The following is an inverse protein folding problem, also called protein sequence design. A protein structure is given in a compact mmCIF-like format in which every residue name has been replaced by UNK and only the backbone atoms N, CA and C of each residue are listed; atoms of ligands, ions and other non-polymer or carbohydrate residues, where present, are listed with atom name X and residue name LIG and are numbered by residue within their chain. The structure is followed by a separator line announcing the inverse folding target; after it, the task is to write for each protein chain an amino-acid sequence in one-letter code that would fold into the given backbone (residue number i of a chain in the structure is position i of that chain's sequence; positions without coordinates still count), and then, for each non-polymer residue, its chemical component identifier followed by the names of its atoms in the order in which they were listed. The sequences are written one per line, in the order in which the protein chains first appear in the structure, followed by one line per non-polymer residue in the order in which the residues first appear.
data_IF_818135812586
#
_entry.id   IF_818135812586
#
_cell.length_a   1.000
_cell.length_b   1.000
_cell.length_c   1.000
_cell.angle_alpha   90.00
_cell.angle_beta   90.00
_cell.angle_gamma   90.00
#
_symmetry.space_group_name_H-M   'P 1'
#
loop_
_entity.id
_entity.type
_entity.pdbx_description
1 polymer ?
#
# COMPACT_ATOMS: atom_id res chain seq x y z
N UNK A 1 1.18 -22.03 67.33
CA UNK A 1 0.86 -22.42 65.90
C UNK A 1 0.69 -20.86 64.91
N UNK A 2 1.41 -20.03 65.14
CA UNK A 2 0.86 -18.58 64.09
C UNK A 2 2.58 -18.35 63.39
N UNK A 3 2.63 -19.16 62.12
CA UNK A 3 3.01 -18.69 61.64
C UNK A 3 3.06 -19.33 60.19
N UNK A 4 2.73 -19.19 59.37
CA UNK A 4 2.55 -18.86 57.78
C UNK A 4 1.60 -18.27 57.09
N UNK A 5 0.54 -17.42 57.46
CA UNK A 5 -0.55 -16.69 56.97
C UNK A 5 -0.25 -15.45 56.25
N UNK A 6 1.08 -15.17 56.56
CA UNK A 6 1.53 -13.96 55.55
C UNK A 6 2.26 -14.25 54.10
N UNK A 7 2.88 -15.13 54.33
CA UNK A 7 3.30 -15.82 53.22
C UNK A 7 2.43 -15.82 51.90
N UNK A 8 1.25 -16.57 52.60
CA UNK A 8 0.21 -16.89 51.74
C UNK A 8 -0.41 -15.73 51.42
N UNK A 9 -0.84 -14.74 52.03
CA UNK A 9 -1.31 -13.71 51.53
C UNK A 9 -0.36 -12.99 51.04
N UNK A 10 1.46 -12.61 51.66
CA UNK A 10 2.00 -11.55 49.75
C UNK A 10 1.68 -12.49 48.47
N UNK A 11 1.33 -14.34 48.44
CA UNK A 11 1.38 -15.03 46.90
C UNK A 11 0.35 -14.75 46.91
N UNK A 12 -0.99 -14.75 47.36
CA UNK A 12 -2.49 -14.56 47.03
C UNK A 12 -2.11 -12.45 46.29
N UNK A 13 -1.81 -11.96 46.80
CA UNK A 13 -1.35 -10.71 46.24
C UNK A 13 -0.54 -10.27 45.10
N UNK A 14 0.29 -11.19 45.54
CA UNK A 14 1.75 -11.22 44.04
C UNK A 14 0.74 -12.04 42.92
N UNK A 15 -0.72 -12.80 42.84
CA UNK A 15 -0.76 -13.59 42.07
C UNK A 15 -2.20 -12.57 41.62
N UNK A 16 -2.70 -12.26 42.37
CA UNK A 16 -4.21 -10.75 42.12
C UNK A 16 -3.38 -9.69 40.99
N UNK A 17 -1.75 -9.19 41.14
CA UNK A 17 -1.13 -8.17 40.81
C UNK A 17 -0.79 -8.91 39.23
N UNK A 18 -1.13 -10.03 39.02
CA UNK A 18 -0.90 -10.81 37.63
C UNK A 18 -1.87 -10.55 36.66
N UNK A 19 -3.41 -10.85 37.50
CA UNK A 19 -4.49 -10.61 37.17
C UNK A 19 -4.45 -9.28 36.64
N UNK A 20 -3.98 -7.97 37.19
CA UNK A 20 -4.31 -6.94 36.35
C UNK A 20 -3.47 -6.30 35.25
N UNK A 21 -2.49 -7.45 35.12
CA UNK A 21 -1.69 -6.93 33.70
C UNK A 21 -2.67 -7.10 32.14
N UNK A 22 -2.99 -6.21 32.41
CA UNK A 22 -3.89 -5.57 31.01
C UNK A 22 -2.92 -5.85 29.92
N UNK A 23 -3.04 -6.37 28.54
CA UNK A 23 -1.81 -6.20 27.48
C UNK A 23 -2.17 -4.30 27.37
N UNK A 24 -1.38 -3.75 27.34
CA UNK A 24 -0.97 -2.17 26.84
C UNK A 24 -1.50 -2.63 25.55
N UNK A 25 -2.37 -1.36 24.81
CA UNK A 25 -2.75 -1.37 23.41
C UNK A 25 -1.90 -1.23 22.87
N UNK A 26 -1.29 -2.31 21.80
CA UNK A 26 -0.09 -1.86 20.75
C UNK A 26 -0.92 -0.23 19.85
N UNK A 27 -0.46 0.30 19.73
CA UNK A 27 -0.41 1.78 18.74
C UNK A 27 -0.42 0.88 17.93
N UNK A 28 -1.02 0.34 16.94
CA UNK A 28 -0.95 -0.23 15.81
C UNK A 28 -0.73 1.08 14.58
N UNK A 29 -0.06 1.52 14.51
CA UNK A 29 0.05 2.69 13.23
C UNK A 29 -0.41 2.19 12.24
N UNK A 30 -1.48 3.19 11.59
CA UNK A 30 -2.34 2.76 10.37
C UNK A 30 -1.33 2.49 9.51
N UNK A 31 -0.60 2.75 9.11
CA UNK A 31 0.53 2.47 8.10
C UNK A 31 1.08 1.07 8.37
N UNK A 32 1.68 0.60 9.42
CA UNK A 32 1.53 -0.81 9.47
C UNK A 32 0.73 -1.76 9.37
N UNK A 33 -0.86 -1.48 9.91
CA UNK A 33 -2.39 -2.25 9.60
C UNK A 33 -1.91 -2.61 8.42
N UNK A 34 -2.20 -1.13 7.04
CA UNK A 34 -1.99 -1.43 5.61
C UNK A 34 -1.09 -1.83 4.70
N UNK A 35 -0.01 -2.07 5.55
CA UNK A 35 1.19 -2.56 4.84
C UNK A 35 1.56 -4.08 5.07
N UNK A 36 0.67 -4.67 6.19
CA UNK A 36 0.30 -6.33 6.84
C UNK A 36 -1.17 -6.60 5.50
N UNK A 37 -2.27 -5.76 5.84
CA UNK A 37 -2.90 -6.14 4.56
C UNK A 37 -2.32 -6.38 3.25
N UNK A 38 -1.49 -5.42 2.62
CA UNK A 38 -0.73 -5.32 1.37
C UNK A 38 0.15 -6.54 0.98
N UNK A 39 0.67 -7.28 2.25
CA UNK A 39 1.41 -8.56 2.57
C UNK A 39 0.54 -9.66 2.22
N UNK A 40 -0.67 -9.04 2.35
CA UNK A 40 -2.02 -10.90 2.17
C UNK A 40 -2.54 -10.38 1.11
N UNK A 41 -2.19 -8.93 0.60
CA UNK A 41 -3.25 -9.33 -0.69
C UNK A 41 -3.06 -10.27 -2.13
N UNK A 42 -2.04 -10.92 -1.87
CA UNK A 42 -1.84 -12.23 -2.66
C UNK A 42 -1.60 -13.60 -1.63
N UNK A 43 -1.95 -13.65 -0.71
CA UNK A 43 -1.76 -14.91 -0.17
C UNK A 43 -3.22 -15.23 0.26
N UNK A 44 -3.72 -14.06 1.02
CA UNK A 44 -5.21 -14.71 1.64
C UNK A 44 -6.36 -13.16 1.59
N UNK A 45 -6.05 -12.88 -0.02
CA UNK A 45 -6.82 -11.93 -0.54
C UNK A 45 -8.29 -11.45 0.37
N UNK A 46 -9.03 -12.06 1.00
CA UNK A 46 -10.41 -12.27 1.66
C UNK A 46 -10.00 -11.19 2.62
N UNK A 47 -8.80 -11.57 3.67
CA UNK A 47 -8.71 -10.59 5.16
C UNK A 47 -7.48 -9.56 4.28
N UNK A 48 -7.12 -9.64 3.33
CA UNK A 48 -6.39 -8.35 3.10
C UNK A 48 -7.65 -6.81 2.95
N UNK A 49 -8.56 -7.42 2.00
CA UNK A 49 -9.38 -6.73 1.82
C UNK A 49 -10.44 -6.76 2.87
N UNK A 50 -10.82 -7.62 3.70
CA UNK A 50 -11.60 -6.83 4.87
C UNK A 50 -11.14 -5.76 5.96
N UNK A 51 -9.30 -6.02 6.25
CA UNK A 51 -8.77 -5.19 6.25
C UNK A 51 -8.94 -3.81 6.27
N UNK A 52 -8.50 -3.55 4.86
CA UNK A 52 -8.75 -2.08 4.25
C UNK A 52 -10.16 -1.66 3.76
N UNK A 53 -11.11 -2.67 4.14
CA UNK A 53 -12.26 -2.17 4.18
C UNK A 53 -12.70 -1.81 5.24
N UNK A 54 -12.36 -2.16 6.49
CA UNK A 54 -12.26 -1.85 7.88
C UNK A 54 -11.57 -0.42 7.97
N UNK A 55 -10.25 -0.57 7.38
CA UNK A 55 -10.08 0.96 7.75
C UNK A 55 -10.51 2.13 7.29
N UNK A 56 -11.10 1.98 5.61
CA UNK A 56 -12.22 3.08 5.75
C UNK A 56 -13.42 2.96 6.21
N UNK A 57 -13.87 1.98 6.96
CA UNK A 57 -15.16 2.29 7.63
C UNK A 57 -15.13 2.76 8.95
N UNK A 58 -14.17 2.68 9.59
CA UNK A 58 -14.05 3.25 11.04
C UNK A 58 -13.04 4.71 11.47
N UNK A 59 -12.63 5.47 10.14
CA UNK A 59 -11.96 6.54 10.61
C UNK A 59 -12.35 7.06 9.28
N UNK A 60 -12.57 8.70 10.00
CA UNK A 60 -12.95 9.56 9.11
C UNK A 60 -11.94 10.49 8.33
N UNK A 61 -12.05 10.76 6.88
CA UNK A 61 -11.22 11.33 6.20
C UNK A 61 -10.55 12.86 6.40
N UNK A 62 -9.44 12.90 6.70
CA UNK A 62 -8.76 14.43 6.64
C UNK A 62 -9.29 15.12 5.10
N UNK A 63 -9.27 16.64 5.57
CA UNK A 63 -9.49 17.08 4.27
C UNK A 63 -8.34 18.35 3.82
N UNK A 64 -7.45 18.14 4.96
CA UNK A 64 -6.23 19.19 5.12
C UNK A 64 -5.49 18.25 4.11
N UNK A 65 -5.15 19.18 2.85
CA UNK A 65 -3.49 19.01 2.18
C UNK A 65 -2.66 18.50 2.46
N UNK A 66 -1.66 17.73 1.72
CA UNK A 66 -0.50 17.30 2.26
C UNK A 66 0.34 17.84 2.34
N UNK A 67 0.37 19.26 2.70
CA UNK A 67 1.30 20.47 2.80
C UNK A 67 2.54 20.73 4.01
N UNK A 68 2.02 19.40 4.83
CA UNK A 68 2.19 19.59 6.64
C UNK A 68 3.53 18.57 6.56
N UNK A 69 4.30 18.83 7.44
CA UNK A 69 5.61 18.56 8.24
C UNK A 69 5.12 16.59 8.15
N UNK A 70 6.08 15.34 7.39
CA UNK A 70 5.55 14.59 7.77
C UNK A 70 5.48 13.45 9.28
N UNK A 71 6.24 14.74 9.83
CA UNK A 71 6.00 14.22 11.23
C UNK A 71 4.67 14.95 12.12
N UNK A 72 3.74 15.69 11.07
CA UNK A 72 2.50 15.95 11.46
C UNK A 72 1.49 14.72 11.26
N UNK A 73 2.12 14.28 10.10
CA UNK A 73 1.49 13.56 9.24
C UNK A 73 1.18 11.60 10.23
N UNK A 74 2.32 11.70 10.62
CA UNK A 74 2.39 10.32 11.10
C UNK A 74 1.32 10.50 12.89
N UNK A 75 1.80 11.98 13.26
CA UNK A 75 1.01 11.92 14.63
C UNK A 75 -0.70 11.66 14.56
N UNK A 76 -1.09 12.43 13.15
CA UNK A 76 -2.53 12.25 13.02
C UNK A 76 -2.97 10.80 12.48
N UNK A 77 -1.86 10.31 11.76
CA UNK A 77 -2.00 8.36 11.21
C UNK A 77 -2.45 7.61 12.69
N UNK A 78 -1.22 8.29 13.54
CA UNK A 78 -1.77 7.52 15.26
C UNK A 78 -2.63 7.40 16.01
N UNK A 79 -3.58 8.22 15.52
CA UNK A 79 -5.27 8.33 15.95
C UNK A 79 -5.80 7.30 15.13
N UNK A 80 -6.52 6.62 15.89
CA UNK A 80 -7.49 5.47 15.27
C UNK A 80 -8.63 5.70 14.62
N UNK A 81 -9.24 7.22 14.63
CA UNK A 81 -10.29 8.04 13.87
C UNK A 81 -9.72 8.37 12.41
N UNK A 82 -9.10 9.22 12.45
CA UNK A 82 -8.46 9.81 11.22
C UNK A 82 -7.41 8.42 10.17
N UNK A 83 -7.95 9.06 9.06
CA UNK A 83 -7.37 8.51 8.21
C UNK A 83 -6.56 9.78 6.90
N UNK A 84 -5.39 9.87 6.14
CA UNK A 84 -5.14 10.32 5.45
C UNK A 84 -5.70 10.22 3.61
N UNK A 85 -5.60 11.38 2.54
CA UNK A 85 -5.44 10.93 1.35
C UNK A 85 -4.56 10.23 0.97
N UNK A 86 -3.43 9.57 1.09
CA UNK A 86 -2.36 8.57 1.07
C UNK A 86 -2.86 7.44 1.58
N UNK A 87 -3.46 7.48 2.61
CA UNK A 87 -3.33 5.86 3.58
C UNK A 87 -4.95 5.18 3.21
N UNK A 88 -5.64 6.28 2.82
CA UNK A 88 -7.06 6.02 2.00
C UNK A 88 -6.91 5.77 0.50
N UNK A 89 -5.98 6.18 -0.37
CA UNK A 89 -5.49 5.59 -1.62
C UNK A 89 -4.69 4.23 -1.59
N UNK A 90 -4.39 4.26 -0.52
CA UNK A 90 -3.63 2.68 -0.34
C UNK A 90 -4.13 1.54 0.23
N UNK A 91 -5.59 1.62 0.66
CA UNK A 91 -6.55 1.01 1.78
C UNK A 91 -7.26 0.36 -0.10
N UNK A 92 -7.80 1.49 -0.84
CA UNK A 92 -8.47 1.05 -1.98
C UNK A 92 -7.48 0.41 -3.04
N UNK A 93 -6.30 0.48 -3.26
CA UNK A 93 -5.06 -0.12 -4.06
C UNK A 93 -5.04 -1.35 -3.26
N UNK A 94 -5.08 -1.80 -2.13
CA UNK A 94 -5.11 -3.13 -1.57
C UNK A 94 -6.17 -4.00 -2.03
N UNK A 95 -7.39 -3.66 -1.86
CA UNK A 95 -8.96 -3.89 -2.20
C UNK A 95 -8.91 -4.28 -3.29
N UNK A 96 -8.23 -3.28 -4.25
CA UNK A 96 -8.10 -3.57 -6.11
C UNK A 96 -7.47 -5.05 -6.02
N UNK A 97 -6.24 -5.14 -5.04
CA UNK A 97 -5.12 -6.13 -5.95
C UNK A 97 -6.00 -7.21 -4.81
N UNK A 98 -6.52 -7.29 -3.72
CA UNK A 98 -7.50 -8.69 -3.51
C UNK A 98 -8.68 -8.84 -4.06
N UNK A 99 -9.41 -8.04 -5.07
CA UNK A 99 -10.42 -7.61 -5.94
C UNK A 99 -9.96 -8.67 -7.20
N UNK A 100 -8.92 -8.08 -7.81
CA UNK A 100 -8.20 -8.46 -8.63
C UNK A 100 -7.77 -10.12 -8.44
N UNK A 101 -6.66 -10.39 -7.47
CA UNK A 101 -6.71 -11.51 -7.12
C UNK A 101 -7.61 -13.05 -6.94
N UNK A 102 -8.46 -12.29 -6.43
CA UNK A 102 -10.14 -13.20 -6.21
C UNK A 102 -10.69 -12.97 -7.77
N UNK A 103 -10.54 -12.71 -8.54
CA UNK A 103 -10.70 -12.76 -10.17
C UNK A 103 -12.13 -11.41 -10.22
N UNK A 104 -12.48 -10.67 -9.40
CA UNK A 104 -13.16 -10.12 -9.75
C UNK A 104 -12.71 -8.41 -10.33
N UNK A 105 -12.76 -8.35 -11.45
CA UNK A 105 -11.73 -7.75 -12.15
C UNK A 105 -12.65 -6.24 -12.23
N UNK A 106 -13.80 -6.44 -11.76
CA UNK A 106 -14.37 -5.25 -12.00
C UNK A 106 -14.56 -4.44 -10.67
N UNK A 107 -14.35 -5.40 -9.40
CA UNK A 107 -14.07 -4.69 -8.38
C UNK A 107 -12.46 -4.00 -7.73
N UNK A 108 -11.41 -4.45 -8.54
CA UNK A 108 -10.46 -3.97 -8.68
C UNK A 108 -10.58 -2.62 -9.50
N UNK A 109 -10.84 -2.84 -10.60
CA UNK A 109 -10.96 -1.29 -11.33
C UNK A 109 -11.59 -0.02 -10.83
N UNK A 110 -12.86 -0.51 -10.23
CA UNK A 110 -13.93 0.59 -9.00
C UNK A 110 -13.44 0.99 -8.04
N UNK A 111 -12.35 0.42 -7.23
CA UNK A 111 -11.26 0.62 -6.21
C UNK A 111 -10.55 1.54 -7.20
N UNK A 112 -9.72 1.37 -7.66
CA UNK A 112 -8.58 2.38 -8.73
C UNK A 112 -9.15 3.27 -9.43
N UNK A 113 -10.51 3.69 -9.82
CA UNK A 113 -11.03 4.86 -9.68
C UNK A 113 -11.29 5.70 -8.69
N UNK A 114 -11.59 4.90 -7.68
CA UNK A 114 -11.59 5.72 -6.60
C UNK A 114 -10.62 6.45 -5.99
N UNK A 115 -9.41 5.57 -5.94
CA UNK A 115 -7.62 5.97 -5.41
C UNK A 115 -7.42 6.75 -6.38
N UNK A 116 -7.77 6.78 -7.92
CA UNK A 116 -7.30 7.68 -8.71
C UNK A 116 -7.89 8.95 -8.68
N UNK A 117 -9.15 9.31 -8.69
CA UNK A 117 -10.34 10.41 -8.11
C UNK A 117 -9.50 11.57 -6.82
N UNK A 118 -9.33 10.46 -6.07
CA UNK A 118 -8.80 11.19 -4.54
C UNK A 118 -7.60 11.35 -4.72
N UNK A 119 -6.35 10.55 -5.90
CA UNK A 119 -5.16 11.46 -5.43
C UNK A 119 -5.09 12.35 -6.48
N UNK A 120 -5.83 12.51 -7.72
CA UNK A 120 -6.30 13.28 -8.61
C UNK A 120 -6.95 15.15 -7.74
N UNK A 121 -8.08 14.55 -6.86
CA UNK A 121 -8.19 15.88 -5.97
C UNK A 121 -7.58 16.47 -4.81
N UNK A 122 -6.54 15.72 -4.40
CA UNK A 122 -5.68 16.04 -3.14
C UNK A 122 -4.37 16.79 -4.07
N UNK A 123 -4.16 16.65 -5.41
CA UNK A 123 -2.95 17.01 -6.11
C UNK A 123 -1.62 15.97 -5.54
N UNK A 124 -1.45 14.35 -5.75
CA UNK A 124 -0.96 13.75 -5.61
C UNK A 124 -0.32 12.87 -6.55
N UNK A 125 0.27 13.67 -7.56
CA UNK A 125 0.97 13.38 -8.90
C UNK A 125 1.55 11.62 -8.68
N UNK A 126 1.88 11.40 -7.68
CA UNK A 126 2.88 10.52 -7.63
C UNK A 126 1.86 8.89 -7.05
N UNK A 127 1.03 9.37 -6.49
CA UNK A 127 -0.19 8.58 -6.23
C UNK A 127 -0.60 8.02 -7.15
N UNK A 128 -1.25 8.72 -8.04
CA UNK A 128 -1.68 8.98 -9.42
C UNK A 128 -0.88 7.80 -10.45
N UNK A 129 0.14 8.65 -10.19
CA UNK A 129 0.99 7.34 -11.38
C UNK A 129 1.15 6.25 -10.88
N UNK A 130 1.43 5.70 -9.45
CA UNK A 130 1.17 4.74 -9.25
C UNK A 130 -0.29 3.95 -9.39
N UNK A 131 -1.27 4.18 -8.97
CA UNK A 131 -2.44 3.79 -9.22
C UNK A 131 -2.55 3.31 -10.94
N UNK A 132 -2.48 4.02 -11.75
CA UNK A 132 -2.23 3.91 -13.24
C UNK A 132 -1.40 3.10 -13.29
N UNK A 133 -0.15 2.23 -13.61
CA UNK A 133 0.91 1.31 -13.36
C UNK A 133 0.00 0.15 -12.77
N UNK A 134 -0.73 0.39 -11.62
CA UNK A 134 -1.44 -1.15 -11.22
C UNK A 134 -2.85 -1.36 -12.20
N UNK A 135 -3.38 0.10 -12.72
CA UNK A 135 -4.31 -0.26 -13.16
C UNK A 135 -4.00 -0.94 -14.79
N UNK A 136 -3.09 -0.45 -15.26
CA UNK A 136 -2.38 -1.11 -16.31
C UNK A 136 -1.92 -2.61 -16.36
N UNK A 137 -1.39 -2.80 -15.40
CA UNK A 137 -0.68 -4.12 -15.35
C UNK A 137 -2.00 -5.17 -15.08
N UNK A 138 -3.24 -5.01 -14.25
CA UNK A 138 -4.36 -5.79 -14.13
C UNK A 138 -5.16 -5.79 -15.74
N UNK A 139 -5.42 -4.92 -15.94
CA UNK A 139 -5.72 -4.35 -17.61
C UNK A 139 -5.13 -5.74 -18.23
N UNK A 140 -3.98 -5.58 -18.88
CA UNK A 140 -2.99 -5.94 -19.89
C UNK A 140 -3.09 -8.23 -19.47
N UNK A 141 -2.74 -7.69 -18.19
CA UNK A 141 -3.00 -9.27 -17.44
C UNK A 141 -4.13 -10.19 -17.89
N UNK A 142 -5.41 -9.29 -17.24
CA UNK A 142 -6.73 -9.89 -17.85
C UNK A 142 -7.06 -10.35 -19.02
N UNK A 143 -6.56 -9.10 -20.17
CA UNK A 143 -7.00 -9.04 -21.59
C UNK A 143 -6.26 -9.26 -22.78
N UNK A 144 -4.84 -9.57 -21.92
CA UNK A 144 -3.95 -9.91 -23.08
C UNK A 144 -3.46 -9.14 -24.17
N UNK A 145 -4.18 -7.88 -24.19
CA UNK A 145 -3.66 -6.90 -25.18
C UNK A 145 -2.56 -5.80 -24.67
N UNK A 146 -1.35 -6.73 -24.84
CA UNK A 146 -0.01 -5.91 -24.56
C UNK A 146 0.24 -4.47 -25.55
N UNK A 147 -0.32 -4.85 -26.13
CA UNK A 147 -0.19 -3.53 -27.30
C UNK A 147 -0.78 -2.16 -26.49
N UNK A 148 -2.12 -2.50 -26.39
CA UNK A 148 -2.71 -1.16 -25.17
C UNK A 148 -1.87 -0.77 -23.87
N UNK A 149 -1.40 -2.04 -23.20
CA UNK A 149 -0.43 -2.21 -22.59
C UNK A 149 0.70 -1.39 -22.34
N UNK A 150 1.31 -1.42 -23.28
CA UNK A 150 2.64 -0.79 -23.82
C UNK A 150 2.69 0.60 -24.33
N UNK A 151 1.11 1.12 -24.65
CA UNK A 151 0.63 2.72 -25.20
C UNK A 151 0.34 3.34 -23.75
N UNK A 152 -0.08 2.73 -23.01
CA UNK A 152 -0.44 3.24 -21.87
C UNK A 152 0.76 3.62 -20.55
N UNK A 153 2.10 2.46 -20.65
CA UNK A 153 3.49 2.93 -20.08
C UNK A 153 4.12 3.94 -20.68
N UNK A 154 3.56 3.98 -22.05
CA UNK A 154 4.51 5.49 -22.80
C UNK A 154 3.79 6.62 -22.28
N UNK A 155 2.44 6.00 -22.33
CA UNK A 155 1.69 7.77 -21.97
C UNK A 155 2.21 7.72 -20.09
N UNK A 156 2.46 6.70 -19.12
CA UNK A 156 2.87 7.23 -17.98
C UNK A 156 4.58 8.11 -18.08
N UNK A 157 4.93 7.33 -18.86
CA UNK A 157 6.28 7.80 -19.11
C UNK A 157 6.59 9.18 -19.28
N UNK A 158 5.93 9.91 -20.51
CA UNK A 158 5.94 11.49 -20.86
C UNK A 158 5.14 11.76 -19.46
N UNK A 159 4.09 11.52 -18.36
CA UNK A 159 3.64 12.55 -17.53
C UNK A 159 4.76 12.10 -16.55
N UNK A 160 5.79 11.14 -16.17
CA UNK A 160 6.62 11.56 -15.18
C UNK A 160 8.01 12.42 -15.97
N UNK A 161 8.10 12.69 -17.15
CA UNK A 161 9.06 13.84 -17.84
C UNK A 161 8.35 15.03 -17.67
N UNK A 162 7.19 15.00 -17.61
CA UNK A 162 6.06 16.09 -17.68
C UNK A 162 6.20 17.24 -16.40
N UNK A 163 6.19 16.59 -15.60
CA UNK A 163 5.67 16.91 -14.22
C UNK A 163 6.58 17.76 -13.36
N UNK A 164 7.73 17.87 -13.85
CA UNK A 164 9.12 18.54 -12.71
C UNK A 164 9.12 17.54 -11.32
N UNK A 165 9.09 16.59 -11.49
CA UNK A 165 8.41 15.70 -9.94
C UNK A 165 10.24 15.52 -9.11
N UNK A 166 10.07 15.79 -7.74
CA UNK A 166 10.93 16.23 -7.22
C UNK A 166 12.02 14.52 -7.35
N UNK A 167 12.89 14.89 -7.68
CA UNK A 167 14.02 13.56 -8.30
C UNK A 167 13.35 12.14 -7.38
N UNK A 168 13.45 12.29 -5.70
CA UNK A 168 13.74 10.81 -4.85
C UNK A 168 12.41 10.33 -5.87
N UNK A 169 11.31 10.43 -5.14
CA UNK A 169 10.03 9.93 -5.43
C UNK A 169 9.72 9.08 -6.63
N UNK A 170 10.81 9.72 -7.97
CA UNK A 170 10.26 9.22 -9.46
C UNK A 170 11.41 8.19 -9.58
N UNK A 171 12.37 7.50 -8.80
CA UNK A 171 12.81 6.21 -8.89
C UNK A 171 12.51 5.08 -8.75
N UNK A 172 10.84 4.80 -7.68
CA UNK A 172 10.38 3.33 -7.19
C UNK A 172 9.02 3.93 -8.13
N UNK A 173 8.88 4.73 -8.93
CA UNK A 173 7.24 4.98 -10.23
C UNK A 173 8.18 4.29 -11.38
N UNK A 174 9.86 4.88 -11.81
CA UNK A 174 10.48 4.32 -12.95
C UNK A 174 10.50 2.99 -13.02
N UNK A 175 11.32 2.60 -11.87
CA UNK A 175 11.65 0.50 -11.26
C UNK A 175 10.15 0.13 -11.87
N UNK A 176 9.05 0.29 -11.32
CA UNK A 176 8.17 -0.66 -11.74
C UNK A 176 7.53 -0.18 -13.43
N UNK A 177 7.53 0.71 -13.63
CA UNK A 177 7.04 1.49 -15.18
C UNK A 177 8.12 0.16 -15.72
N UNK A 178 9.41 0.34 -15.60
CA UNK A 178 10.40 -0.65 -16.66
C UNK A 178 10.31 -2.19 -16.14
N UNK A 179 9.80 -2.34 -15.04
CA UNK A 179 9.64 -4.16 -14.29
C UNK A 179 8.22 -4.00 -15.44
N UNK A 180 7.13 -3.09 -15.46
CA UNK A 180 5.52 -4.01 -15.98
C UNK A 180 6.32 -4.08 -17.34
N UNK A 181 7.26 -2.88 -18.35
CA UNK A 181 7.49 -3.47 -19.50
C UNK A 181 8.37 -4.84 -19.87
N UNK A 182 9.34 -4.96 -19.04
CA UNK A 182 9.94 -6.25 -18.93
C UNK A 182 8.66 -6.90 -18.83
N UNK A 183 8.18 -7.58 -17.74
CA UNK A 183 6.87 -8.51 -17.76
C UNK A 183 6.20 -8.43 -19.19
N UNK A 184 5.63 -6.99 -19.79
CA UNK A 184 5.13 -7.47 -21.10
C UNK A 184 5.68 -7.99 -22.10
N UNK A 185 6.89 -7.60 -22.26
CA UNK A 185 7.67 -8.35 -23.27
C UNK A 185 7.93 -9.84 -22.91
N UNK A 186 8.02 -10.05 -21.63
CA UNK A 186 8.21 -11.48 -21.30
C UNK A 186 6.68 -12.31 -21.51
N UNK A 187 5.49 -11.63 -21.52
CA UNK A 187 4.34 -12.43 -21.82
C UNK A 187 4.13 -12.51 -23.53
N UNK A 188 4.78 -11.25 -24.03
CA UNK A 188 4.34 -11.41 -25.34
C UNK A 188 5.74 -11.92 -26.25
N UNK A 189 6.25 -13.32 -25.32
CA UNK A 189 7.43 -14.02 -26.17
C UNK A 189 8.50 -12.86 -26.51
N UNK A 190 8.63 -11.29 -26.53
CA UNK A 190 10.09 -10.64 -26.71
C UNK A 190 11.02 -10.71 -25.80
N UNK A 191 11.53 -12.08 -25.71
CA UNK A 191 12.85 -12.50 -24.29
C UNK A 191 14.23 -11.45 -24.85
N UNK A 192 14.37 -11.03 -25.53
CA UNK A 192 15.08 -10.01 -25.47
C UNK A 192 14.98 -9.20 -24.83
N UNK A 193 14.26 -8.08 -25.60
CA UNK A 193 13.26 -6.69 -24.86
C UNK A 193 13.01 -7.12 -23.22
N UNK A 194 12.86 -8.23 -22.61
CA UNK A 194 12.73 -8.59 -21.70
C UNK A 194 13.73 -8.19 -20.66
N UNK A 195 15.22 -9.19 -20.64
CA UNK A 195 16.03 -9.35 -20.25
C UNK A 195 16.93 -7.68 -20.49
N UNK A 196 16.93 -6.98 -21.42
CA UNK A 196 17.11 -5.60 -21.38
C UNK A 196 16.15 -4.79 -20.52
N UNK A 197 14.99 -4.82 -20.45
CA UNK A 197 14.30 -4.12 -19.30
C UNK A 197 14.32 -4.27 -17.81
N UNK A 198 14.58 -6.00 -17.71
CA UNK A 198 15.06 -6.21 -16.25
C UNK A 198 16.40 -5.62 -15.94
N UNK A 199 17.86 -5.51 -16.46
CA UNK A 199 18.14 -4.97 -16.51
C UNK A 199 18.45 -3.57 -16.49
N UNK A 200 17.57 -2.98 -17.25
CA UNK A 200 17.39 -1.44 -17.29
C UNK A 200 16.65 -0.74 -15.59
N UNK A 201 16.29 -1.78 -14.98
CA UNK A 201 15.16 -1.74 -14.06
C UNK A 201 16.27 -1.84 -12.34
N UNK A 202 17.08 -2.37 -12.73
CA UNK A 202 18.50 -2.88 -11.90
C UNK A 202 19.06 -1.34 -11.39
N UNK A 203 19.24 -0.41 -12.34
CA UNK A 203 19.52 0.72 -12.25
C UNK A 203 18.95 1.66 -11.35
N UNK A 204 17.03 1.74 -11.38
CA UNK A 204 17.06 2.31 -10.21
C UNK A 204 16.41 1.35 -8.66
N UNK A 205 16.80 0.34 -8.51
CA UNK A 205 16.59 -0.49 -7.30
C UNK A 205 17.43 -0.18 -6.33
N UNK A 206 18.27 0.61 -6.47
CA UNK A 206 19.29 0.45 -5.35
C UNK A 206 18.95 1.82 -4.18
N UNK A 207 17.64 2.56 -4.49
CA UNK A 207 17.39 3.36 -3.65
C UNK A 207 16.35 2.45 -2.91
N UNK A 208 15.58 1.38 -3.38
CA UNK A 208 14.46 0.47 -2.22
C UNK A 208 15.24 -0.18 -0.85
N UNK A 209 16.57 -0.05 -0.97
CA UNK A 209 17.66 -1.06 -0.01
C UNK A 209 17.16 -0.32 1.47
N UNK A 210 17.13 1.31 0.85
CA UNK A 210 17.22 2.21 1.83
C UNK A 210 16.32 3.36 2.80
N UNK A 211 15.35 2.67 2.19
CA UNK A 211 13.90 3.40 2.95
C UNK A 211 12.82 2.39 3.91
#
# INVERSE_FOLDING_TARGET
MFGDSSRLFIRLIGFLCLLLAQPLHATILSSALLNEAQQLAEIDPSQAKQVAKNYLLQRELTERQENGSPSAMSREETDRSIRTPNSTIEAHKIIAQADFTMGDIRGAIENLNEAERLATEYQLPYMRLDVQLMRNQMLWLSNKDYATGEQNLNHIEQQIESNNVTLLRTDSIRYRLIMQRALLASHSGDMFSAERYYSEAKKYSVVLVLS
#
